data_IF_058138119356
#
_entry.id   IF_058138119356
#
_cell.length_a   1.000
_cell.length_b   1.000
_cell.length_c   1.000
_cell.angle_alpha   90.00
_cell.angle_beta   90.00
_cell.angle_gamma   90.00
#
_symmetry.space_group_name_H-M   'P 1'
#
loop_
_entity.id
_entity.type
_entity.pdbx_description
1 polymer ?
#
# COMPACT_ATOMS: atom_id res chain seq x y z
N UNK A 1 -14.42 5.53 -0.64
CA UNK A 1 -13.85 4.52 0.47
C UNK A 1 -13.00 3.43 0.48
N UNK A 2 -13.72 2.47 -0.84
CA UNK A 2 -13.86 1.00 -1.03
C UNK A 2 -12.57 0.20 -1.06
N UNK A 3 -11.27 1.62 -1.79
CA UNK A 3 -10.09 0.75 -2.02
C UNK A 3 -9.61 0.21 -1.09
N UNK A 4 -9.31 0.67 0.64
CA UNK A 4 -9.24 0.38 1.38
C UNK A 4 -10.00 -1.27 2.14
N UNK A 5 -11.15 -0.83 1.92
CA UNK A 5 -12.22 -1.83 2.50
C UNK A 5 -12.40 -3.50 1.94
N UNK A 6 -11.05 -3.42 0.93
CA UNK A 6 -11.26 -4.63 0.29
C UNK A 6 -10.99 -5.63 1.23
N UNK A 7 -9.77 -4.63 2.30
CA UNK A 7 -8.98 -5.72 3.34
C UNK A 7 -9.64 -6.20 4.16
N UNK A 8 -10.91 -5.51 4.63
CA UNK A 8 -11.90 -5.71 5.79
C UNK A 8 -13.14 -6.97 6.00
N UNK A 9 -12.95 -6.94 3.82
CA UNK A 9 -14.33 -8.00 3.23
C UNK A 9 -13.76 -9.14 2.87
N UNK A 10 -12.82 -9.37 3.20
CA UNK A 10 -11.67 -10.60 2.57
C UNK A 10 -10.71 -11.60 3.68
N UNK A 11 -11.75 -12.20 4.22
CA UNK A 11 -10.82 -13.36 5.10
C UNK A 11 -10.02 -13.98 3.97
N UNK A 12 -8.73 -14.13 4.24
CA UNK A 12 -7.52 -15.20 3.43
C UNK A 12 -7.27 -14.68 2.27
N UNK A 13 -6.63 -13.25 1.99
CA UNK A 13 -5.91 -12.76 0.65
C UNK A 13 -4.69 -13.70 0.60
N UNK A 14 -4.29 -14.46 -0.85
CA UNK A 14 -3.17 -15.44 -1.13
C UNK A 14 -2.82 -14.41 -2.42
N UNK A 15 -1.77 -15.02 -2.47
CA UNK A 15 -0.91 -15.21 -3.64
C UNK A 15 0.21 -15.96 -4.20
N UNK A 16 0.59 -16.17 -5.39
CA UNK A 16 1.11 -17.55 -5.97
C UNK A 16 1.96 -17.16 -6.90
N UNK A 17 2.77 -17.71 -7.24
CA UNK A 17 3.83 -17.72 -8.47
C UNK A 17 3.60 -18.97 -8.83
N UNK A 18 2.68 -19.86 -8.88
CA UNK A 18 2.52 -21.07 -9.75
C UNK A 18 2.63 -22.26 -9.15
N UNK A 19 3.75 -22.24 -7.94
CA UNK A 19 4.39 -23.14 -7.63
C UNK A 19 4.42 -23.02 -5.95
N UNK A 20 4.58 -22.05 -5.62
CA UNK A 20 4.42 -21.77 -4.27
C UNK A 20 3.07 -20.95 -4.01
N UNK A 21 3.00 -21.00 -2.83
CA UNK A 21 1.31 -20.16 -2.59
C UNK A 21 1.61 -19.28 -0.78
N UNK A 22 1.35 -17.73 -0.91
CA UNK A 22 1.73 -16.65 -0.02
C UNK A 22 0.76 -16.22 0.42
N UNK A 23 0.53 -15.98 2.21
CA UNK A 23 -0.88 -15.28 2.54
C UNK A 23 -0.85 -14.46 3.12
N UNK A 24 -1.49 -13.50 3.02
CA UNK A 24 -1.68 -12.09 3.74
C UNK A 24 -2.46 -11.64 4.76
N UNK A 25 -2.21 -11.26 5.55
CA UNK A 25 -2.65 -10.85 6.47
C UNK A 25 -2.71 -9.44 7.13
N UNK A 26 -3.96 -8.86 7.03
CA UNK A 26 -4.13 -7.36 7.59
C UNK A 26 -3.58 -7.19 8.90
N UNK A 27 -3.51 -6.22 9.49
CA UNK A 27 -2.84 -6.49 10.55
C UNK A 27 -3.71 -4.54 11.44
N UNK A 28 -3.75 -3.55 10.56
CA UNK A 28 -3.90 -2.37 10.91
C UNK A 28 -4.41 -1.63 9.97
N UNK A 29 -5.81 -1.22 10.03
CA UNK A 29 -5.93 0.18 8.88
C UNK A 29 -6.24 1.35 9.93
N UNK A 30 -5.68 2.20 9.20
CA UNK A 30 -5.78 3.89 9.39
C UNK A 30 -6.43 4.70 8.93
N UNK A 31 -7.03 5.76 9.13
CA UNK A 31 -7.51 6.30 8.12
C UNK A 31 -7.87 7.95 8.67
N UNK A 32 -6.46 8.57 8.49
CA UNK A 32 -6.73 9.81 9.02
C UNK A 32 -7.51 11.45 8.09
N UNK A 33 -8.60 11.05 8.18
CA UNK A 33 -9.89 12.02 7.85
C UNK A 33 -10.78 12.56 8.52
N UNK A 34 -11.86 13.53 8.72
CA UNK A 34 -12.92 13.49 9.21
C UNK A 34 -13.31 12.62 9.00
N UNK A 35 -14.10 11.93 9.71
CA UNK A 35 -14.83 10.78 10.12
C UNK A 35 -15.90 10.25 8.82
N UNK A 36 -15.89 11.38 8.52
CA UNK A 36 -17.61 10.30 7.12
C UNK A 36 -17.09 11.32 5.89
N UNK A 37 -15.56 11.66 5.56
CA UNK A 37 -15.40 11.84 4.21
C UNK A 37 -14.83 10.87 3.68
N UNK A 38 -15.03 10.53 2.68
CA UNK A 38 -13.75 10.05 1.20
C UNK A 38 -12.93 10.40 0.97
N UNK A 39 -11.22 10.28 1.19
CA UNK A 39 -10.06 10.40 0.91
C UNK A 39 -10.35 10.94 -0.59
N UNK A 40 -11.33 11.06 -1.74
CA UNK A 40 -11.32 11.36 -3.00
C UNK A 40 -12.74 12.49 -3.15
N UNK A 41 -13.34 13.13 -1.92
CA UNK A 41 -14.38 13.99 -1.84
C UNK A 41 -13.51 15.14 -1.62
N UNK A 42 -13.70 15.92 -2.38
CA UNK A 42 -12.47 17.46 -2.38
C UNK A 42 -13.55 18.44 -1.85
N UNK A 43 -15.00 18.09 -1.56
CA UNK A 43 -15.73 19.57 -0.68
C UNK A 43 -16.16 19.78 0.56
N UNK A 44 -15.12 19.20 1.18
CA UNK A 44 -15.36 18.77 2.68
C UNK A 44 -14.36 19.08 3.55
N UNK A 45 -12.66 19.42 2.53
CA UNK A 45 -11.36 19.95 2.77
C UNK A 45 -12.04 21.73 3.13
N UNK A 46 -12.19 21.75 4.66
CA UNK A 46 -12.79 23.52 4.73
C UNK A 46 -11.89 24.01 4.72
N UNK A 47 -11.04 24.64 3.83
CA UNK A 47 -9.61 25.33 3.55
C UNK A 47 -9.46 26.71 4.48
N UNK A 48 -10.33 27.10 4.93
CA UNK A 48 -10.80 28.81 5.80
C UNK A 48 -9.97 29.33 7.16
N UNK A 49 -9.82 28.18 7.81
CA UNK A 49 -9.14 28.57 9.27
C UNK A 49 -7.90 27.44 9.51
N UNK A 50 -6.94 28.13 8.46
CA UNK A 50 -5.61 27.98 9.69
C UNK A 50 -4.92 26.99 10.36
N UNK A 51 -5.65 25.76 10.19
CA UNK A 51 -4.73 24.51 10.24
C UNK A 51 -3.85 24.13 9.56
N UNK A 52 -2.65 24.40 9.54
CA UNK A 52 -1.59 23.64 8.58
C UNK A 52 -1.45 22.40 8.37
N UNK A 53 -2.21 21.55 8.82
CA UNK A 53 -1.50 20.06 9.37
C UNK A 53 -2.52 19.11 8.74
N UNK A 54 -3.53 19.16 7.77
CA UNK A 54 -4.64 18.44 7.47
C UNK A 54 -3.88 17.38 6.67
N UNK A 55 -3.27 16.21 6.64
CA UNK A 55 -2.81 15.37 5.51
C UNK A 55 -3.82 14.67 5.64
N UNK A 56 -4.79 14.83 4.79
CA UNK A 56 -5.96 13.97 3.98
C UNK A 56 -4.82 12.39 4.09
N UNK A 57 -4.84 11.50 5.01
CA UNK A 57 -4.08 10.10 4.11
C UNK A 57 -4.81 8.71 4.40
N UNK A 58 -4.54 7.62 4.09
CA UNK A 58 -5.02 6.58 4.60
C UNK A 58 -4.11 5.35 5.11
N UNK A 59 -3.49 4.41 5.59
CA UNK A 59 -2.91 3.56 5.53
C UNK A 59 -3.59 1.86 6.14
N UNK A 60 -2.50 1.25 4.94
CA UNK A 60 -2.31 -0.50 5.73
C UNK A 60 -1.24 -0.77 6.36
N UNK A 61 -1.59 -1.13 7.47
CA UNK A 61 -0.37 -2.63 8.13
C UNK A 61 -0.45 -3.59 7.87
N UNK A 62 0.33 -4.65 7.08
CA UNK A 62 0.04 -5.97 7.38
C UNK A 62 1.11 -7.02 6.90
N UNK A 63 1.01 -8.41 7.20
CA UNK A 63 2.20 -8.83 6.81
C UNK A 63 1.84 -9.92 5.66
N UNK A 64 2.73 -10.51 4.75
CA UNK A 64 3.35 -11.75 4.11
C UNK A 64 4.09 -12.80 4.77
N UNK A 65 2.86 -14.09 4.80
CA UNK A 65 3.95 -14.98 4.95
C UNK A 65 4.88 -15.61 3.68
N UNK A 66 6.23 -15.61 4.10
CA UNK A 66 6.72 -16.24 2.16
C UNK A 66 7.67 -17.63 2.88
N UNK A 67 7.67 -18.60 2.02
CA UNK A 67 7.87 -20.08 3.04
C UNK A 67 7.55 -19.76 4.43
N UNK A 68 8.67 -19.89 5.66
CA UNK A 68 8.20 -20.34 6.90
C UNK A 68 8.49 -18.98 7.81
N UNK A 69 8.38 -17.92 7.06
CA UNK A 69 8.71 -16.53 7.74
C UNK A 69 7.61 -15.30 7.22
N UNK A 70 7.51 -14.58 8.15
CA UNK A 70 6.27 -13.77 8.08
C UNK A 70 7.25 -12.33 7.94
N UNK A 71 6.62 -11.31 6.76
CA UNK A 71 7.38 -9.95 6.18
C UNK A 71 6.52 -8.98 6.35
N UNK A 72 6.31 -7.91 7.25
CA UNK A 72 5.69 -7.23 7.35
C UNK A 72 5.78 -5.91 6.69
N UNK A 73 4.56 -5.02 5.92
CA UNK A 73 4.63 -3.98 5.11
C UNK A 73 3.45 -2.96 5.73
N UNK A 74 3.67 -2.07 4.94
CA UNK A 74 2.88 -0.90 4.80
C UNK A 74 2.40 -0.03 3.35
N UNK A 75 1.16 0.10 4.00
CA UNK A 75 0.81 0.81 2.14
C UNK A 75 0.08 2.00 2.75
N UNK A 76 0.39 3.48 1.98
CA UNK A 76 0.26 4.62 2.75
C UNK A 76 -0.21 5.73 1.04
N UNK A 77 -1.60 6.36 1.42
CA UNK A 77 -2.27 6.92 0.72
C UNK A 77 -2.10 8.44 1.23
N UNK A 78 -1.82 9.35 0.26
CA UNK A 78 -1.52 10.83 1.11
C UNK A 78 -2.23 11.50 -0.10
N UNK A 79 -2.96 12.54 0.39
CA UNK A 79 -3.15 14.14 -0.93
C UNK A 79 -2.68 14.96 -0.43
N UNK A 80 -1.68 15.31 -1.43
CA UNK A 80 -0.94 16.77 -1.39
C UNK A 80 -1.91 18.01 -1.64
N UNK A 81 -1.21 19.34 -1.04
CA UNK A 81 -2.54 20.32 -1.41
C UNK A 81 -2.44 20.58 -2.88
N UNK A 82 -1.51 20.12 -3.61
CA UNK A 82 -2.18 20.49 -5.27
C UNK A 82 -3.21 19.60 -5.94
N UNK A 83 -3.87 18.66 -4.38
CA UNK A 83 -4.66 17.42 -4.93
C UNK A 83 -4.10 16.38 -5.98
N UNK A 84 -2.79 16.42 -5.99
CA UNK A 84 -2.28 15.22 -6.65
C UNK A 84 -2.42 14.13 -5.29
N UNK A 85 -2.19 13.00 -5.03
CA UNK A 85 -2.06 11.50 -4.50
C UNK A 85 -0.49 11.42 -4.49
N UNK A 86 -0.25 10.68 -3.28
CA UNK A 86 1.06 10.12 -2.91
C UNK A 86 1.20 9.01 -2.47
N UNK A 87 1.46 7.94 -3.55
CA UNK A 87 1.04 6.57 -2.48
C UNK A 87 2.36 6.23 -2.14
N UNK A 88 2.88 5.43 -1.17
CA UNK A 88 4.27 4.98 -0.34
C UNK A 88 3.92 3.54 -0.32
N UNK A 89 4.87 2.23 -0.30
CA UNK A 89 4.44 0.90 0.01
C UNK A 89 5.92 0.74 0.66
N UNK A 90 5.83 0.00 1.27
CA UNK A 90 6.79 -0.82 2.34
C UNK A 90 6.65 -2.20 2.41
N UNK A 91 7.99 -2.69 2.69
CA UNK A 91 7.89 -4.61 2.96
C UNK A 91 8.75 -5.22 3.21
N UNK A 92 8.62 -5.11 4.54
CA UNK A 92 10.60 -5.78 5.22
C UNK A 92 11.42 -4.42 5.47
N UNK A 93 10.90 -2.86 5.58
CA UNK A 93 11.65 -2.11 5.96
C UNK A 93 11.89 -1.28 5.35
N UNK A 94 12.26 -1.48 3.88
CA UNK A 94 13.31 -0.17 3.12
C UNK A 94 12.82 -0.23 1.85
N UNK A 95 11.68 -0.37 1.22
CA UNK A 95 11.46 -0.30 0.18
C UNK A 95 10.10 1.26 0.44
N UNK A 96 10.40 2.11 -0.85
CA UNK A 96 9.99 2.75 0.16
C UNK A 96 9.57 3.80 -1.34
N UNK A 97 8.62 3.87 -2.26
CA UNK A 97 9.18 4.64 -3.44
C UNK A 97 7.35 5.69 -3.54
N UNK A 98 7.80 7.02 -3.66
CA UNK A 98 6.71 7.76 -4.01
C UNK A 98 6.04 7.49 -5.03
N UNK A 99 5.12 7.26 -5.16
CA UNK A 99 4.09 7.75 -6.57
C UNK A 99 3.35 8.89 -6.78
N UNK A 100 2.89 9.54 -7.39
CA UNK A 100 2.05 10.62 -7.83
C UNK A 100 0.88 10.04 -8.47
N UNK A 101 0.09 10.04 -8.21
CA UNK A 101 -1.18 9.77 -8.91
C UNK A 101 -2.24 10.44 -9.53
N UNK A 102 -2.59 10.44 -10.99
CA UNK A 102 -3.63 11.07 -11.57
C UNK A 102 -5.12 10.27 -10.58
N UNK A 103 -6.33 11.45 -10.75
CA UNK A 103 -7.65 11.08 -10.52
C UNK A 103 -7.97 9.70 -10.76
N UNK A 104 -7.46 9.80 -11.97
CA UNK A 104 -7.93 8.76 -13.34
C UNK A 104 -6.94 7.20 -13.13
N UNK A 105 -5.82 7.54 -12.32
CA UNK A 105 -5.35 6.03 -12.22
C UNK A 105 -5.97 5.20 -11.57
N UNK A 106 -5.91 3.50 -11.69
CA UNK A 106 -7.09 2.65 -11.20
C UNK A 106 -5.77 1.67 -10.74
N UNK A 107 -4.26 2.04 -10.98
CA UNK A 107 -3.41 0.89 -10.61
C UNK A 107 -2.07 1.65 -10.64
N UNK A 108 -1.21 1.36 -9.63
CA UNK A 108 0.30 1.70 -9.40
C UNK A 108 1.03 0.56 -9.29
N UNK A 109 2.18 1.33 -10.09
CA UNK A 109 3.41 -0.06 -9.90
C UNK A 109 4.48 0.40 -8.87
N UNK A 110 4.83 -0.11 -7.75
CA UNK A 110 6.07 0.72 -7.34
C UNK A 110 6.98 -0.63 -7.68
N UNK A 111 8.19 0.26 -8.19
CA UNK A 111 9.16 -0.16 -8.32
C UNK A 111 10.52 0.24 -7.10
N UNK A 112 11.29 -1.05 -7.14
CA UNK A 112 12.60 -0.88 -5.91
C UNK A 112 13.14 0.56 -5.81
N UNK A 113 13.29 1.74 -5.27
CA UNK A 113 14.27 2.51 -5.21
C UNK A 113 14.43 3.06 -4.05
N UNK A 114 16.30 2.34 -3.52
CA UNK A 114 16.86 2.48 -2.14
C UNK A 114 16.12 3.65 -1.62
N UNK A 115 15.34 3.63 -0.28
CA UNK A 115 15.43 5.09 0.39
C UNK A 115 14.73 4.98 1.29
N UNK A 116 16.22 4.38 2.36
CA UNK A 116 16.12 4.71 3.65
C UNK A 116 17.51 4.62 4.58
N UNK A 117 17.65 6.04 5.00
CA UNK A 117 19.65 5.38 5.70
C UNK A 117 19.11 4.61 6.74
N UNK A 118 18.13 4.62 7.17
CA UNK A 118 17.83 3.68 8.94
C UNK A 118 17.47 2.34 8.72
N UNK A 119 17.33 1.63 7.50
CA UNK A 119 16.83 0.12 7.28
C UNK A 119 18.00 -0.26 7.68
N UNK A 120 19.32 -0.02 7.93
CA UNK A 120 20.43 -0.77 7.99
C UNK A 120 20.52 -1.91 9.18
N UNK A 121 20.59 -3.25 8.41
CA UNK A 121 20.19 -4.52 9.60
C UNK A 121 18.56 -5.04 9.39
N UNK A 122 17.90 -4.56 9.10
CA UNK A 122 16.73 -5.29 8.80
C UNK A 122 16.46 -6.12 7.75
N UNK A 123 16.09 -7.47 7.72
CA UNK A 123 16.45 -8.79 6.78
C UNK A 123 15.46 -8.31 5.89
N UNK A 124 15.44 -8.80 4.68
CA UNK A 124 14.54 -8.23 3.35
C UNK A 124 14.16 -9.03 2.82
N UNK A 125 13.01 -9.07 1.99
CA UNK A 125 12.27 -10.03 1.28
C UNK A 125 12.82 -10.25 -0.32
N UNK A 126 13.75 -8.83 -0.98
CA UNK A 126 13.82 -8.66 -1.93
C UNK A 126 12.87 -8.65 -2.98
N UNK A 127 11.96 -7.40 -2.66
CA UNK A 127 10.73 -7.12 -3.63
C UNK A 127 11.60 -5.99 -4.50
N UNK A 128 11.44 -6.42 -5.74
CA UNK A 128 11.78 -5.94 -7.09
C UNK A 128 10.92 -4.71 -7.49
N UNK A 129 9.15 -5.18 -7.16
CA UNK A 129 8.48 -4.36 -7.90
C UNK A 129 6.73 -4.61 -6.94
N UNK A 130 5.71 -3.49 -6.65
CA UNK A 130 4.86 -4.13 -6.24
C UNK A 130 3.96 -3.43 -7.11
N UNK A 131 2.79 -4.30 -7.38
CA UNK A 131 1.31 -3.82 -8.25
C UNK A 131 -0.12 -3.58 -7.58
N UNK A 132 -0.38 -2.48 -7.12
CA UNK A 132 -1.18 -2.17 -6.24
C UNK A 132 -2.74 -1.47 -7.42
N UNK A 133 -4.14 -2.24 -7.24
CA UNK A 133 -4.97 -1.86 -7.93
C UNK A 133 -6.05 -1.22 -6.79
N UNK A 134 -6.58 -0.06 -7.39
CA UNK A 134 -7.59 1.00 -6.12
C UNK A 134 -8.83 0.00 -5.78
N UNK A 135 -9.34 -1.27 -7.12
CA UNK A 135 -10.66 -2.04 -6.94
C UNK A 135 -10.44 -3.33 -5.83
N UNK A 136 -8.84 -3.80 -6.35
CA UNK A 136 -8.42 -5.16 -5.62
C UNK A 136 -7.28 -4.90 -4.33
N UNK A 137 -6.62 -3.82 -4.34
CA UNK A 137 -5.28 -3.87 -3.05
C UNK A 137 -3.83 -4.23 -4.02
N UNK A 138 -2.96 -5.02 -3.26
CA UNK A 138 -2.36 -5.44 -3.97
C UNK A 138 -2.93 -6.48 -4.54
N UNK A 139 -2.67 -6.89 -5.70
CA UNK A 139 -2.58 -7.34 -7.22
C UNK A 139 -1.36 -8.18 -7.38
N UNK A 140 -0.07 -7.98 -7.28
CA UNK A 140 1.25 -8.64 -7.50
C UNK A 140 2.28 -8.10 -6.97
N UNK A 141 3.29 -8.78 -6.65
CA UNK A 141 4.39 -8.74 -6.24
C UNK A 141 5.86 -9.16 -6.11
N UNK A 142 6.77 -9.17 -6.86
CA UNK A 142 7.94 -9.36 -8.14
C UNK A 142 8.78 -9.61 -6.69
N UNK A 143 10.05 -11.00 -6.74
CA UNK A 143 10.66 -10.32 -5.93
C UNK A 143 12.22 -10.28 -7.03
N UNK A 144 13.40 -10.13 -6.49
CA UNK A 144 14.48 -10.00 -7.02
C UNK A 144 15.06 -10.99 -8.10
N UNK A 145 14.52 -11.84 -7.53
CA UNK A 145 14.58 -13.08 -8.25
C UNK A 145 14.20 -13.69 -8.95
N UNK A 146 13.21 -12.93 -9.78
CA UNK A 146 12.00 -12.68 -11.41
C UNK A 146 10.96 -13.59 -10.69
N UNK A 147 10.66 -13.94 -9.54
CA UNK A 147 9.61 -15.41 -9.22
C UNK A 147 8.34 -13.83 -9.27
N UNK A 148 7.13 -13.62 -9.02
CA UNK A 148 5.91 -13.04 -9.69
C UNK A 148 5.06 -13.96 -8.83
N UNK A 149 4.08 -12.77 -7.28
CA UNK A 149 3.42 -13.17 -6.88
C UNK A 149 2.30 -12.93 -7.32
N UNK A 150 1.18 -13.29 -8.21
CA UNK A 150 -0.32 -12.40 -8.50
C UNK A 150 -1.23 -13.10 -7.14
N UNK A 151 -2.08 -12.19 -7.20
CA UNK A 151 -2.96 -12.00 -5.95
C UNK A 151 -4.35 -13.55 -6.84
N UNK A 152 -4.75 -14.26 -5.70
CA UNK A 152 -5.28 -15.53 -5.87
C UNK A 152 -6.43 -14.85 -6.59
N UNK A 153 -7.71 -14.26 -7.31
CA UNK A 153 -8.97 -14.23 -7.21
C UNK A 153 -9.76 -15.60 -6.86
N UNK A 154 -10.59 -15.73 -6.13
CA UNK A 154 -11.99 -16.62 -5.71
C UNK A 154 -12.58 -15.80 -5.77
#
# INVERSE_FOLDING_TARGET
>A
MNWINIYDEKENIRFTDGFSIDSFALIEKKVCNKKDIPITDLKSCNWLEGQHEYIANASIDFKIKHGSKWWKGVFIISKNMDSTFVAEISFGGLYSNEVCLNRAATSISFKNEVNSEQGSNQPLLGIDEVIWDKGKGIVCYKLEDGRAFHLINE
#
